data_IF_103853594399
#
_entry.id   IF_103853594399
#
_cell.length_a   1.000
_cell.length_b   1.000
_cell.length_c   1.000
_cell.angle_alpha   90.00
_cell.angle_beta   90.00
_cell.angle_gamma   90.00
#
_symmetry.space_group_name_H-M   'P 1'
#
loop_
_entity.id
_entity.type
_entity.pdbx_description
1 polymer ?
#
# COMPACT_ATOMS: atom_id res chain seq x y z
N UNK A 1 -16.36 3.92 4.85
CA UNK A 1 -14.85 4.21 3.93
C UNK A 1 -14.59 2.46 4.53
N UNK A 2 -14.19 2.15 3.73
CA UNK A 2 -13.17 0.58 4.00
C UNK A 2 -12.25 0.31 4.24
N UNK A 3 -11.21 0.08 5.27
CA UNK A 3 -9.68 -0.05 5.05
C UNK A 3 -9.63 -1.80 5.19
N UNK A 4 -8.35 -1.26 4.81
CA UNK A 4 -7.38 -2.75 4.88
C UNK A 4 -6.03 -2.96 4.75
N UNK A 5 -5.48 -3.34 5.08
CA UNK A 5 -4.05 -3.81 4.84
C UNK A 5 -3.43 -5.16 4.27
N UNK A 6 -2.27 -5.04 4.58
CA UNK A 6 -1.43 -6.48 4.29
C UNK A 6 -0.36 -6.94 5.77
N UNK A 7 -0.40 -6.05 6.86
CA UNK A 7 0.18 -6.84 8.52
C UNK A 7 -0.42 -7.26 8.81
N UNK A 8 -2.00 -7.58 8.46
CA UNK A 8 -3.17 -8.61 9.03
C UNK A 8 -3.62 -7.59 9.71
N UNK A 9 -5.15 -8.24 10.23
CA UNK A 9 -6.27 -7.13 11.15
C UNK A 9 -5.74 -6.88 12.45
N UNK A 10 -5.31 -7.62 13.40
CA UNK A 10 -4.29 -7.44 14.41
C UNK A 10 -3.69 -6.58 14.34
N UNK A 11 -3.13 -5.71 13.69
CA UNK A 11 -1.79 -4.98 13.41
C UNK A 11 -2.06 -3.63 13.92
N UNK A 12 -1.14 -2.96 14.36
CA UNK A 12 -1.04 -1.37 15.63
C UNK A 12 -1.91 -0.67 14.25
N UNK A 13 -1.04 -0.96 12.95
CA UNK A 13 -1.37 0.56 11.83
C UNK A 13 -2.70 0.64 11.84
N UNK A 14 -3.25 -0.23 11.26
CA UNK A 14 -4.64 -0.64 10.82
C UNK A 14 -5.75 -0.13 12.28
N UNK A 15 -5.16 -0.60 13.19
CA UNK A 15 -5.97 -0.23 14.29
C UNK A 15 -6.27 1.18 14.70
N UNK A 16 -4.65 1.97 14.62
CA UNK A 16 -4.79 3.46 14.61
C UNK A 16 -5.27 4.01 13.75
N UNK A 17 -5.52 3.62 12.43
CA UNK A 17 -5.75 4.33 11.30
C UNK A 17 -7.59 3.91 11.32
N UNK A 18 -7.81 3.20 11.72
CA UNK A 18 -9.58 2.44 11.75
C UNK A 18 -9.77 3.71 13.09
N UNK A 19 -9.06 4.30 13.81
CA UNK A 19 -9.59 4.79 14.98
C UNK A 19 -9.34 6.93 14.77
N UNK A 20 -8.52 6.92 13.76
CA UNK A 20 -8.39 8.12 13.37
C UNK A 20 -9.73 8.83 12.33
N UNK A 21 -9.86 7.61 11.08
CA UNK A 21 -10.80 7.21 10.45
C UNK A 21 -12.33 7.45 10.78
N UNK A 22 -12.50 7.27 11.55
CA UNK A 22 -13.93 7.24 12.60
C UNK A 22 -14.44 8.27 12.92
N UNK A 23 -13.37 9.54 12.96
CA UNK A 23 -13.95 10.43 13.04
C UNK A 23 -13.72 11.46 12.21
N UNK A 24 -14.41 10.40 10.71
CA UNK A 24 -14.14 11.52 9.04
C UNK A 24 -16.05 10.79 9.38
N UNK A 25 -16.07 9.21 9.36
CA UNK A 25 -17.06 9.00 9.28
C UNK A 25 -17.07 7.25 9.71
N UNK A 26 -18.56 6.73 8.83
CA UNK A 26 -18.28 5.56 9.20
C UNK A 26 -17.23 4.40 8.63
N UNK A 27 -17.12 3.31 9.54
CA UNK A 27 -15.82 2.56 9.25
C UNK A 27 -16.04 1.13 9.34
N UNK A 28 -15.72 -0.02 7.74
CA UNK A 28 -15.77 -0.96 7.83
C UNK A 28 -14.36 -1.65 7.53
N UNK A 29 -13.47 -2.70 8.33
CA UNK A 29 -12.45 -3.29 8.73
C UNK A 29 -12.66 -4.28 7.72
N UNK A 30 -12.00 -4.61 6.69
CA UNK A 30 -11.53 -6.34 6.24
C UNK A 30 -9.85 -6.40 5.35
N UNK A 31 -9.54 -7.45 5.92
CA UNK A 31 -8.11 -7.26 6.23
C UNK A 31 -7.98 -8.76 6.35
N UNK A 32 -6.69 -9.08 5.89
CA UNK A 32 -6.35 -10.79 5.97
C UNK A 32 -6.21 -10.78 7.61
N UNK A 33 -6.35 -12.49 8.17
CA UNK A 33 -6.45 -13.16 9.09
C UNK A 33 -5.28 -12.73 9.69
N UNK A 34 -4.22 -12.89 8.88
CA UNK A 34 -2.74 -12.47 9.30
C UNK A 34 -1.74 -11.65 8.38
N UNK A 35 -0.26 -11.63 8.85
CA UNK A 35 0.46 -10.61 7.68
C UNK A 35 0.49 -11.47 6.12
N UNK A 36 0.27 -10.79 5.29
CA UNK A 36 0.56 -11.09 4.02
C UNK A 36 1.27 -10.14 2.78
N UNK A 37 2.85 -10.16 3.43
CA UNK A 37 3.88 -9.20 2.92
C UNK A 37 4.03 -9.94 1.36
N UNK A 38 4.20 -9.00 0.49
CA UNK A 38 4.72 -9.27 -0.73
C UNK A 38 3.62 -9.93 -1.72
N UNK A 39 2.56 -10.04 -1.25
CA UNK A 39 1.44 -10.50 -1.89
C UNK A 39 1.27 -9.96 -3.38
N UNK A 40 1.95 -8.83 -3.67
CA UNK A 40 1.31 -8.41 -4.78
C UNK A 40 0.09 -8.11 -5.05
N UNK A 41 -0.79 -7.69 -6.41
CA UNK A 41 -1.98 -7.01 -6.52
C UNK A 41 -2.65 -9.11 -7.38
N UNK A 42 -2.75 -9.62 -6.62
CA UNK A 42 -3.04 -10.87 -6.57
C UNK A 42 -4.48 -11.58 -6.23
N UNK A 43 -5.00 -12.34 -6.61
CA UNK A 43 -6.12 -12.77 -6.54
C UNK A 43 -6.62 -14.57 -6.07
N UNK A 44 -7.11 -14.81 -5.16
CA UNK A 44 -7.08 -16.52 -4.68
C UNK A 44 -8.42 -16.95 -5.52
N UNK A 45 -7.85 -17.56 -6.88
CA UNK A 45 -9.10 -18.27 -7.51
C UNK A 45 -9.34 -19.70 -7.08
N UNK A 46 -7.61 -20.41 -6.63
CA UNK A 46 -7.87 -21.93 -6.47
C UNK A 46 -8.66 -22.47 -5.03
N UNK A 47 -8.59 -21.59 -4.35
CA UNK A 47 -9.59 -21.96 -3.08
C UNK A 47 -10.41 -20.84 -2.15
N UNK A 48 -11.78 -21.43 -1.65
CA UNK A 48 -12.36 -20.59 -1.27
C UNK A 48 -11.99 -19.98 -0.12
N UNK A 49 -12.27 -18.53 -0.14
CA UNK A 49 -11.80 -17.42 0.78
C UNK A 49 -13.09 -17.63 2.02
N UNK A 50 -12.19 -17.34 3.72
CA UNK A 50 -13.28 -17.52 4.74
C UNK A 50 -13.51 -16.33 5.36
N UNK A 51 -14.35 -15.88 5.68
CA UNK A 51 -14.72 -14.61 6.25
C UNK A 51 -15.03 -14.76 7.79
N UNK A 52 -14.24 -14.38 8.93
CA UNK A 52 -14.34 -14.58 10.31
C UNK A 52 -14.54 -13.25 10.85
N UNK A 53 -16.10 -12.92 11.33
CA UNK A 53 -16.61 -11.59 11.82
C UNK A 53 -16.00 -11.00 12.99
N UNK A 54 -15.09 -10.58 13.85
CA UNK A 54 -14.39 -10.02 14.54
C UNK A 54 -14.61 -8.96 15.38
N UNK A 55 -15.86 -8.43 14.86
CA UNK A 55 -16.45 -6.90 15.65
C UNK A 55 -17.49 -6.56 14.55
N UNK A 56 -18.18 -5.51 14.81
CA UNK A 56 -19.10 -4.80 14.39
C UNK A 56 -19.60 -4.80 12.93
N UNK A 57 -18.29 -3.99 12.31
CA UNK A 57 -17.62 -3.42 11.62
C UNK A 57 -15.83 -4.12 11.23
N UNK A 58 -15.68 -5.43 11.45
CA UNK A 58 -14.42 -5.83 11.41
C UNK A 58 -14.63 -7.11 10.83
N UNK A 59 -13.90 -7.76 9.87
CA UNK A 59 -14.28 -8.73 9.24
C UNK A 59 -12.33 -9.20 8.83
N UNK A 60 -12.49 -10.22 9.16
CA UNK A 60 -10.95 -11.04 8.93
C UNK A 60 -11.22 -12.32 7.80
N UNK A 61 -10.14 -12.04 6.70
CA UNK A 61 -10.05 -13.16 5.66
C UNK A 61 -8.83 -13.78 5.53
N UNK A 62 -9.13 -14.79 5.20
CA UNK A 62 -8.08 -16.22 4.92
C UNK A 62 -7.19 -16.05 3.59
N UNK A 63 -7.53 -14.38 2.72
CA UNK A 63 -7.26 -14.12 1.58
C UNK A 63 -5.86 -13.54 1.56
N UNK A 64 -5.88 -12.48 0.54
CA UNK A 64 -4.44 -11.53 0.07
C UNK A 64 -5.14 -10.30 0.52
N UNK A 65 -4.47 -8.87 0.43
CA UNK A 65 -5.11 -7.82 0.85
C UNK A 65 -6.52 -7.38 -0.58
N UNK A 66 -6.01 -7.78 -1.82
CA UNK A 66 -7.00 -7.29 -3.03
C UNK A 66 -8.32 -8.24 -2.63
N UNK A 67 -8.23 -9.62 -2.05
CA UNK A 67 -9.54 -10.19 -1.84
C UNK A 67 -10.15 -9.74 -0.93
N UNK A 68 -9.70 -9.24 0.13
CA UNK A 68 -10.57 -8.34 0.99
C UNK A 68 -10.90 -7.26 0.86
N UNK A 69 -10.65 -6.54 -0.15
CA UNK A 69 -11.18 -5.34 -1.19
C UNK A 69 -12.24 -6.11 -1.63
N UNK A 70 -11.91 -6.87 -2.73
CA UNK A 70 -13.12 -7.53 -3.71
C UNK A 70 -14.37 -8.24 -2.92
N UNK A 71 -14.32 -9.15 -1.62
CA UNK A 71 -14.72 -9.50 -1.14
C UNK A 71 -15.86 -8.70 -0.73
N UNK A 72 -15.33 -7.62 0.13
CA UNK A 72 -15.34 -6.53 1.10
C UNK A 72 -17.05 -5.74 -0.05
N UNK A 73 -16.43 -5.27 -1.38
CA UNK A 73 -17.49 -4.54 -1.99
C UNK A 73 -18.35 -5.44 -2.24
N UNK A 74 -18.27 -6.64 -3.26
CA UNK A 74 -18.53 -7.49 -3.84
C UNK A 74 -19.79 -8.06 -3.29
N UNK A 75 -19.17 -8.44 -1.83
CA UNK A 75 -19.57 -9.42 -1.36
C UNK A 75 -20.34 -9.29 0.52
N UNK A 76 -19.76 -8.35 0.96
CA UNK A 76 -19.98 -8.28 2.42
C UNK A 76 -20.56 -6.92 3.13
N UNK A 77 -20.61 -5.97 2.27
CA UNK A 77 -20.98 -4.85 2.27
C UNK A 77 -22.05 -4.59 1.73
N UNK A 78 -23.67 -3.94 2.53
CA UNK A 78 -24.50 -3.64 1.89
C UNK A 78 -24.49 -2.51 1.13
N UNK A 79 -23.84 -1.48 1.15
CA UNK A 79 -23.52 -0.87 0.64
C UNK A 79 -21.87 -0.17 0.10
N UNK A 80 -22.00 0.37 -1.08
CA UNK A 80 -20.59 1.23 -1.58
C UNK A 80 -19.76 1.88 -0.91
N UNK A 81 -18.59 1.33 -0.38
CA UNK A 81 -17.79 2.53 0.41
C UNK A 81 -17.71 3.89 -0.65
N UNK A 82 -17.50 5.16 -0.11
CA UNK A 82 -17.37 5.63 -0.73
C UNK A 82 -15.47 6.36 -0.64
N UNK A 83 -14.94 5.56 0.08
CA UNK A 83 -13.68 5.29 0.10
C UNK A 83 -13.01 4.41 0.60
N UNK A 84 -11.81 3.79 -0.05
CA UNK A 84 -11.22 2.34 0.20
C UNK A 84 -9.28 3.23 0.94
N UNK A 85 -8.99 3.03 2.00
CA UNK A 85 -8.04 3.31 2.23
C UNK A 85 -6.69 1.76 3.19
N UNK A 86 -5.89 1.83 2.74
CA UNK A 86 -5.28 0.44 2.77
C UNK A 86 -4.18 1.02 3.59
N UNK A 87 -3.86 0.29 4.84
CA UNK A 87 -2.46 0.84 5.52
C UNK A 87 -2.75 1.09 7.34
N UNK A 88 -2.13 1.49 8.38
CA UNK A 88 -0.91 2.01 7.67
C UNK A 88 0.08 0.86 7.68
N UNK A 89 0.70 0.48 6.72
CA UNK A 89 1.83 -0.14 6.40
C UNK A 89 3.18 0.25 7.46
N UNK A 90 3.87 -0.90 8.03
CA UNK A 90 5.07 -0.87 8.66
C UNK A 90 6.08 -1.22 7.45
N UNK A 91 6.57 0.15 7.36
CA UNK A 91 7.53 0.29 6.21
C UNK A 91 6.97 0.64 5.10
N UNK A 92 7.98 1.39 4.36
CA UNK A 92 7.91 2.13 3.18
C UNK A 92 7.31 1.44 1.84
N UNK A 93 6.59 1.66 1.16
CA UNK A 93 6.52 1.17 -0.40
C UNK A 93 6.83 2.59 -1.30
N UNK A 94 8.36 2.41 -1.37
CA UNK A 94 8.88 3.82 -2.57
C UNK A 94 9.18 2.62 -3.76
N UNK A 95 8.98 3.51 -4.80
CA UNK A 95 9.75 3.06 -5.79
C UNK A 95 8.93 2.05 -7.02
N UNK A 96 10.36 1.41 -7.24
CA UNK A 96 10.09 -0.07 -7.64
C UNK A 96 8.85 -1.23 -6.79
N UNK A 97 9.12 -0.74 -5.35
CA UNK A 97 8.49 -1.47 -4.09
C UNK A 97 6.99 -2.01 -4.65
N UNK A 98 5.95 -1.01 -4.97
CA UNK A 98 5.23 -0.39 -5.42
C UNK A 98 4.39 -1.95 -5.58
N UNK A 99 5.28 -2.21 -6.63
CA UNK A 99 5.05 -3.32 -7.55
C UNK A 99 4.54 -4.94 -6.98
N UNK A 100 5.30 -4.94 -5.27
CA UNK A 100 5.14 -6.08 -4.73
C UNK A 100 4.40 -5.93 -3.64
N UNK A 101 3.70 -4.51 -3.22
CA UNK A 101 2.66 -4.19 -1.98
C UNK A 101 1.84 -4.36 -1.86
N UNK A 102 1.17 -5.51 -1.15
CA UNK A 102 0.02 -5.46 -1.08
C UNK A 102 -0.83 -4.62 -0.13
N UNK A 103 -0.36 -3.75 0.46
CA UNK A 103 -0.81 -2.22 0.95
C UNK A 103 -1.12 -1.75 -0.29
N UNK A 104 -0.25 -1.01 -1.37
CA UNK A 104 -0.92 -0.88 -2.94
C UNK A 104 -2.11 -1.21 -3.60
N UNK A 105 -1.54 -2.81 -3.52
CA UNK A 105 -2.67 -3.66 -4.33
C UNK A 105 -4.18 -3.30 -3.55
N UNK A 106 -3.98 -3.21 -2.48
CA UNK A 106 -5.65 -2.90 -1.87
C UNK A 106 -6.07 -1.42 -2.09
N UNK A 107 -5.50 -0.88 -2.59
CA UNK A 107 -5.84 0.63 -2.58
C UNK A 107 -6.45 0.36 -4.32
N UNK A 108 -5.14 -0.54 -5.03
CA UNK A 108 -5.31 -0.49 -6.81
C UNK A 108 -6.34 -1.45 -6.79
N UNK A 109 -7.32 -2.31 -6.10
CA UNK A 109 -8.17 -2.89 -6.23
C UNK A 109 -9.53 -1.90 -6.21
N UNK A 110 -9.61 -1.27 -5.00
CA UNK A 110 -10.07 -0.20 -5.01
C UNK A 110 -10.67 0.62 -6.15
N UNK A 111 -9.50 1.24 -6.74
CA UNK A 111 -9.26 2.33 -7.69
C UNK A 111 -9.89 0.96 -8.72
N UNK A 112 -9.98 0.03 -9.04
CA UNK A 112 -10.30 -1.03 -10.36
C UNK A 112 -11.75 -1.20 -9.91
N UNK A 113 -12.08 -1.10 -9.07
CA UNK A 113 -14.06 -0.87 -8.28
C UNK A 113 -14.03 0.50 -8.75
N UNK A 114 -14.00 1.28 -8.70
CA UNK A 114 -14.34 2.63 -9.27
C UNK A 114 -14.31 3.65 -7.97
N UNK A 115 -13.59 3.14 -6.90
CA UNK A 115 -14.19 3.60 -5.39
C UNK A 115 -12.86 4.42 -5.27
N UNK A 116 -12.45 6.11 -4.88
CA UNK A 116 -11.73 6.58 -4.55
C UNK A 116 -10.80 6.03 -3.89
N UNK A 117 -9.56 5.53 -3.78
CA UNK A 117 -8.62 4.96 -3.00
C UNK A 117 -7.06 5.29 -2.68
N UNK A 118 -6.52 5.18 -1.31
CA UNK A 118 -5.41 5.97 -1.37
C UNK A 118 -4.81 4.35 -0.26
N UNK A 119 -3.26 4.54 -0.66
CA UNK A 119 -2.71 3.30 0.43
C UNK A 119 -1.35 4.59 1.12
N UNK A 120 -1.24 3.71 2.49
CA UNK A 120 -0.24 4.61 3.25
C UNK A 120 0.51 4.17 4.10
N UNK A 121 1.47 4.35 4.34
CA UNK A 121 3.03 3.63 4.61
C UNK A 121 3.59 4.20 5.69
N UNK A 122 4.18 4.16 6.87
CA UNK A 122 5.41 4.67 7.57
C UNK A 122 6.38 4.13 7.53
N UNK A 123 7.31 5.17 7.17
CA UNK A 123 8.68 4.80 6.97
C UNK A 123 9.52 5.25 7.75
N UNK A 124 10.44 4.12 8.79
CA UNK A 124 11.47 4.37 9.86
C UNK A 124 12.60 4.22 8.97
N UNK A 125 13.79 5.14 9.39
CA UNK A 125 14.82 5.08 8.69
C UNK A 125 15.68 5.22 9.95
N UNK A 126 15.48 5.03 11.72
CA UNK A 126 16.66 5.26 12.66
C UNK A 126 15.46 4.43 14.03
N UNK A 127 14.17 4.14 14.04
CA UNK A 127 13.22 4.21 14.94
C UNK A 127 12.82 2.13 14.82
N UNK A 128 12.99 1.70 15.69
CA UNK A 128 12.93 0.30 16.39
C UNK A 128 11.43 0.23 16.82
N UNK A 129 10.76 1.09 16.98
CA UNK A 129 9.48 1.57 17.38
C UNK A 129 8.80 2.50 16.61
N UNK A 130 7.71 1.94 15.77
CA UNK A 130 6.72 2.81 14.73
C UNK A 130 5.64 3.47 15.84
N UNK A 131 5.73 4.82 15.58
CA UNK A 131 4.70 5.75 15.69
C UNK A 131 3.46 5.98 14.68
N UNK A 132 2.30 5.28 14.36
CA UNK A 132 1.72 5.62 13.52
C UNK A 132 0.81 7.05 13.65
N UNK A 133 0.60 7.51 14.48
CA UNK A 133 -0.24 8.39 15.06
C UNK A 133 -0.09 9.53 14.05
N UNK A 134 1.22 10.02 13.64
CA UNK A 134 1.59 11.23 12.29
C UNK A 134 0.70 11.11 10.95
N UNK A 135 1.08 9.93 10.71
CA UNK A 135 0.27 8.93 9.49
C UNK A 135 -1.17 8.95 9.37
N UNK A 136 -1.61 8.20 10.68
CA UNK A 136 -3.33 8.58 10.94
C UNK A 136 -4.08 9.61 11.29
N UNK A 137 -3.03 10.82 11.67
CA UNK A 137 -3.79 11.75 11.55
C UNK A 137 -3.80 12.22 9.90
N UNK A 138 -2.56 12.42 9.29
CA UNK A 138 -2.42 12.97 7.54
C UNK A 138 -3.80 12.18 7.01
N UNK A 139 -3.69 10.87 7.44
CA UNK A 139 -4.82 9.87 6.43
C UNK A 139 -6.12 10.42 7.13
N UNK A 140 -6.37 10.92 7.98
CA UNK A 140 -7.85 11.36 8.46
C UNK A 140 -8.23 12.68 7.67
N UNK A 141 -7.40 13.50 7.33
CA UNK A 141 -7.12 15.05 6.65
C UNK A 141 -7.51 14.93 5.26
N UNK A 142 -6.19 13.44 4.90
CA UNK A 142 -6.85 13.11 3.27
C UNK A 142 -8.12 12.89 3.12
N UNK A 143 -8.55 11.65 3.51
CA UNK A 143 -9.49 11.22 3.32
C UNK A 143 -11.03 12.16 3.42
N UNK A 144 -10.89 13.42 4.16
CA UNK A 144 -12.02 14.35 4.27
C UNK A 144 -11.68 15.12 2.84
N UNK A 145 -10.53 15.48 2.41
CA UNK A 145 -9.94 16.08 1.33
C UNK A 145 -10.68 15.40 0.51
N UNK A 146 -10.88 14.03 -0.31
CA UNK A 146 -10.74 13.11 -1.01
C UNK A 146 -12.37 13.10 -1.18
N UNK A 147 -13.04 12.81 0.36
CA UNK A 147 -14.20 12.57 0.51
C UNK A 147 -15.25 14.07 -0.32
N UNK A 148 -14.77 14.94 -0.12
CA UNK A 148 -15.31 16.14 -0.86
C UNK A 148 -14.80 16.95 -2.13
N UNK A 149 -13.80 16.22 -2.96
CA UNK A 149 -13.42 17.12 -3.61
C UNK A 149 -12.99 16.05 -4.95
N UNK A 150 -12.93 14.47 -4.87
CA UNK A 150 -13.03 13.31 -5.53
C UNK A 150 -11.06 13.16 -6.01
N UNK A 151 -10.71 12.20 -6.22
CA UNK A 151 -9.71 12.02 -6.95
C UNK A 151 -9.68 12.08 -8.66
N UNK A 152 -8.61 12.38 -9.15
CA UNK A 152 -8.80 11.84 -10.56
C UNK A 152 -8.85 10.60 -10.97
N UNK A 153 -9.59 10.55 -12.07
CA UNK A 153 -9.85 9.19 -12.42
C UNK A 153 -9.01 8.31 -13.10
N UNK A 154 -9.01 6.98 -12.46
CA UNK A 154 -8.47 5.78 -12.37
C UNK A 154 -6.94 5.89 -11.72
N UNK A 155 -6.87 7.05 -10.51
CA UNK A 155 -5.77 7.70 -10.00
C UNK A 155 -5.79 7.18 -8.44
N UNK A 156 -4.85 6.03 -8.11
CA UNK A 156 -4.44 5.98 -6.78
C UNK A 156 -3.64 7.06 -6.32
N UNK A 157 -3.61 7.02 -4.68
CA UNK A 157 -2.51 8.18 -4.09
C UNK A 157 -1.75 6.68 -3.10
N UNK A 158 -0.53 7.40 -3.35
CA UNK A 158 0.36 6.19 -2.82
C UNK A 158 1.15 6.71 -1.95
N UNK A 159 0.82 6.98 -0.67
CA UNK A 159 1.59 7.81 0.73
C UNK A 159 2.45 6.90 1.64
N UNK A 160 3.20 7.51 1.91
CA UNK A 160 4.78 7.26 2.18
C UNK A 160 4.89 8.73 3.25
N UNK A 161 5.06 8.47 4.88
CA UNK A 161 4.65 9.10 5.92
C UNK A 161 6.45 8.39 6.80
N UNK A 162 7.25 9.93 7.15
CA UNK A 162 8.56 9.77 7.40
C UNK A 162 7.81 9.83 9.21
N UNK A 163 8.77 8.84 9.79
CA UNK A 163 8.45 8.55 10.91
C UNK A 163 9.47 9.34 11.95
N UNK A 164 9.41 10.46 11.92
CA UNK A 164 10.19 11.71 12.47
C UNK A 164 9.29 12.43 13.47
N UNK A 165 9.98 13.35 14.87
CA UNK A 165 9.18 13.89 15.74
C UNK A 165 9.10 15.11 14.80
N UNK A 166 9.35 16.01 13.85
CA UNK A 166 8.90 17.21 12.68
C UNK A 166 8.78 17.13 11.31
N UNK A 167 7.62 16.91 10.98
CA UNK A 167 7.00 16.60 9.63
C UNK A 167 7.14 17.91 8.57
N UNK A 168 7.89 18.37 8.04
CA UNK A 168 8.30 19.73 7.39
C UNK A 168 6.82 20.30 6.63
N UNK A 169 6.22 18.65 6.50
CA UNK A 169 4.58 19.17 5.08
C UNK A 169 4.72 17.87 4.25
N UNK A 170 4.38 17.95 3.03
CA UNK A 170 4.39 17.52 2.01
C UNK A 170 5.03 17.57 0.31
N UNK A 171 5.18 16.49 0.03
CA UNK A 171 4.86 16.70 -1.59
C UNK A 171 4.62 15.83 -2.37
N UNK A 172 4.04 16.39 -3.62
CA UNK A 172 3.78 15.66 -4.81
C UNK A 172 5.20 15.27 -5.64
N UNK A 173 5.10 13.71 -5.52
CA UNK A 173 6.48 12.94 -6.20
C UNK A 173 5.84 11.89 -7.24
N UNK A 174 6.75 11.35 -7.67
CA UNK A 174 7.25 9.99 -8.47
C UNK A 174 7.74 9.21 -7.63
N UNK A 175 7.48 8.22 -8.48
CA UNK A 175 8.44 6.88 -7.69
C UNK A 175 9.69 6.87 -8.08
N UNK A 176 10.67 6.54 -7.35
CA UNK A 176 12.14 6.54 -7.43
C UNK A 176 12.73 5.29 -8.05
N UNK A 177 13.47 5.19 -8.09
CA UNK A 177 14.22 3.84 -8.70
C UNK A 177 15.38 3.07 -7.84
N UNK A 178 14.81 2.21 -7.07
CA UNK A 178 15.90 1.52 -5.94
C UNK A 178 16.60 0.37 -7.21
N UNK A 179 17.59 0.50 -6.85
CA UNK A 179 19.12 -0.20 -6.69
C UNK A 179 19.60 -0.99 -5.84
N UNK A 180 19.00 -2.92 -6.00
CA UNK A 180 19.16 -3.60 -5.11
C UNK A 180 20.47 -4.08 -5.32
N UNK A 181 21.33 -4.78 -4.31
CA UNK A 181 22.83 -5.22 -4.53
C UNK A 181 22.54 -6.70 -4.50
N UNK A 182 23.65 -7.59 -4.10
CA UNK A 182 23.22 -8.78 -4.76
C UNK A 182 22.31 -9.44 -3.75
N UNK A 183 20.85 -9.59 -4.05
CA UNK A 183 19.40 -10.19 -3.79
C UNK A 183 19.55 -11.32 -3.36
N UNK A 184 20.41 -11.79 -3.80
CA UNK A 184 20.26 -13.56 -3.34
C UNK A 184 21.34 -13.70 -2.10
N UNK A 185 21.19 -14.38 -0.72
CA UNK A 185 21.71 -15.12 0.04
C UNK A 185 21.83 -16.48 0.02
N UNK A 186 22.58 -17.09 -0.20
CA UNK A 186 23.03 -18.62 -0.02
C UNK A 186 23.45 -18.66 1.19
N UNK A 187 22.30 -19.83 2.14
CA UNK A 187 23.29 -20.65 2.64
C UNK A 187 23.07 -22.09 2.86
N UNK A 188 23.00 -23.07 3.69
CA UNK A 188 23.10 -24.80 3.81
C UNK A 188 22.59 -24.78 5.39
N UNK A 189 21.33 -25.72 5.02
CA UNK A 189 20.92 -26.11 6.63
C UNK A 189 21.45 -27.12 7.26
N UNK A 190 21.24 -27.53 8.72
CA UNK A 190 22.13 -28.40 9.32
C UNK A 190 22.54 -29.75 8.36
N UNK A 191 21.37 -30.33 7.53
CA UNK A 191 21.58 -31.40 6.44
C UNK A 191 22.31 -31.40 5.10
N UNK A 192 22.72 -29.90 4.94
CA UNK A 192 23.44 -30.06 4.12
C UNK A 192 23.14 -29.86 2.94
N UNK A 193 21.41 -29.02 2.51
CA UNK A 193 21.26 -28.44 1.85
C UNK A 193 21.00 -27.52 1.91
N UNK A 194 21.22 -26.61 0.39
CA UNK A 194 21.33 -25.26 0.01
C UNK A 194 19.69 -24.42 0.31
N UNK A 195 19.12 -23.65 0.54
CA UNK A 195 18.57 -22.49 0.50
C UNK A 195 19.05 -21.35 0.26
N UNK A 196 18.51 -20.19 -0.14
CA UNK A 196 18.54 -19.25 -0.78
C UNK A 196 17.68 -18.07 -0.15
N UNK A 197 18.07 -17.13 0.45
CA UNK A 197 17.04 -15.73 0.66
C UNK A 197 17.08 -14.77 -0.39
N UNK A 198 15.88 -14.27 -0.71
CA UNK A 198 15.76 -13.16 -1.31
C UNK A 198 15.69 -12.01 -0.47
N UNK A 199 17.38 -11.33 -0.37
CA UNK A 199 16.99 -10.42 0.56
C UNK A 199 18.75 -9.59 0.01
N UNK A 200 18.44 -8.21 0.11
CA UNK A 200 19.95 -7.49 -0.10
C UNK A 200 20.14 -6.80 0.40
N UNK A 201 21.24 -5.76 0.79
CA UNK A 201 21.05 -4.21 0.95
C UNK A 201 20.52 -3.37 0.17
N UNK A 202 20.19 -2.54 0.60
CA UNK A 202 19.95 -1.38 -0.17
C UNK A 202 21.40 -0.34 -0.49
N UNK A 203 21.72 -0.91 -1.81
CA UNK A 203 23.01 -0.40 -2.16
C UNK A 203 22.41 1.35 -2.31
N UNK A 204 21.16 2.19 -3.44
CA UNK A 204 21.06 3.54 -3.73
C UNK A 204 20.10 3.13 -4.17
N UNK A 205 19.59 4.51 -4.07
CA UNK A 205 18.05 5.00 -4.45
C UNK A 205 18.74 5.88 -5.91
N UNK A 206 18.38 5.70 -7.16
CA UNK A 206 18.17 6.63 -7.92
C UNK A 206 16.84 7.42 -8.46
N UNK A 207 17.06 8.84 -8.45
CA UNK A 207 16.44 9.73 -9.42
C UNK A 207 16.50 11.42 -8.46
N UNK A 208 15.45 12.22 -8.88
CA UNK A 208 15.87 13.26 -8.78
C UNK A 208 15.68 13.66 -7.11
N UNK A 209 15.01 15.22 -6.98
CA UNK A 209 14.61 16.12 -6.01
C UNK A 209 13.53 15.50 -5.83
N UNK A 210 11.99 15.09 -6.79
CA UNK A 210 11.10 15.04 -7.13
C UNK A 210 11.02 13.86 -6.62
N UNK A 211 11.41 12.76 -6.57
CA UNK A 211 10.76 11.10 -5.89
C UNK A 211 10.27 11.44 -4.35
N UNK A 212 10.05 9.80 -4.73
CA UNK A 212 9.51 9.62 -3.11
C UNK A 212 10.84 9.53 -2.08
N UNK A 213 11.14 8.58 -2.35
CA UNK A 213 12.65 8.36 -1.28
C UNK A 213 13.07 9.75 -0.69
N UNK A 214 13.34 10.77 -1.62
CA UNK A 214 14.04 12.04 -1.57
C UNK A 214 13.04 13.17 -0.72
N UNK A 215 11.52 12.90 -0.97
CA UNK A 215 10.76 13.44 -0.04
C UNK A 215 10.89 12.83 1.64
N UNK A 216 11.16 11.72 1.72
CA UNK A 216 11.02 11.01 2.78
C UNK A 216 12.51 11.07 3.86
N UNK A 217 13.54 10.95 3.16
CA UNK A 217 14.99 11.55 3.34
C UNK A 217 14.97 12.97 3.92
N UNK A 218 14.01 13.76 3.51
CA UNK A 218 14.23 15.38 3.27
C UNK A 218 13.10 15.70 4.31
N UNK A 219 12.53 14.33 5.43
CA UNK A 219 11.36 14.64 6.38
C UNK A 219 9.94 15.28 5.70
N UNK A 220 9.33 14.97 4.22
CA UNK A 220 8.94 15.85 4.24
C UNK A 220 7.32 14.17 3.63
N UNK A 221 6.19 14.51 3.99
CA UNK A 221 5.23 13.27 3.41
C UNK A 221 5.17 13.40 1.95
N UNK A 222 5.67 12.16 1.27
CA UNK A 222 5.54 11.81 -0.18
C UNK A 222 4.34 11.44 -0.65
N UNK A 223 3.74 12.00 -1.50
CA UNK A 223 2.40 11.90 -2.29
C UNK A 223 2.56 11.27 -3.84
N UNK A 224 2.46 10.57 -4.11
CA UNK A 224 2.52 9.48 -5.23
C UNK A 224 0.97 9.30 -5.74
N UNK A 225 0.89 9.94 -6.64
CA UNK A 225 -0.04 9.20 -7.80
C UNK A 225 0.06 8.54 -8.53
N UNK A 226 -0.70 7.55 -8.83
CA UNK A 226 -0.32 5.94 -9.52
C UNK A 226 -1.44 5.76 -10.38
N UNK A 227 -1.20 5.50 -11.59
CA UNK A 227 -2.20 5.18 -12.60
C UNK A 227 -2.34 3.48 -12.84
N UNK A 228 -3.26 3.12 -12.79
CA UNK A 228 -3.35 1.18 -13.34
C UNK A 228 -3.31 1.15 -14.43
N UNK A 229 -3.21 2.10 -15.60
CA UNK A 229 -2.82 1.85 -17.11
C UNK A 229 -1.22 1.89 -17.00
N UNK A 230 -0.99 0.40 -17.43
CA UNK A 230 0.62 0.16 -17.32
C UNK A 230 1.15 0.24 -19.03
N UNK A 231 0.34 0.93 -19.73
CA UNK A 231 0.49 0.71 -21.53
C UNK A 231 1.96 1.83 -21.46
N UNK A 232 2.69 1.56 -21.98
CA UNK A 232 3.95 2.75 -22.62
C UNK A 232 3.26 3.08 -23.87
N UNK A 233 2.68 4.15 -23.43
CA UNK A 233 2.02 5.25 -24.96
C UNK A 233 3.35 5.57 -25.81
N UNK A 234 4.32 5.94 -24.93
CA UNK A 234 5.75 6.63 -25.54
C UNK A 234 6.19 5.83 -26.19
N UNK A 235 6.11 4.37 -26.14
CA UNK A 235 6.50 3.56 -26.63
C UNK A 235 5.69 2.94 -28.68
N UNK A 236 4.63 3.54 -28.64
CA UNK A 236 4.07 3.09 -30.05
C UNK A 236 4.73 3.63 -31.24
N UNK A 237 5.29 4.64 -31.01
CA UNK A 237 5.52 5.29 -32.28
C UNK A 237 7.16 4.57 -33.47
N UNK A 238 7.37 3.73 -31.93
CA UNK A 238 8.71 3.05 -32.16
C UNK A 238 8.29 1.78 -32.62
N UNK A 239 7.56 0.89 -32.25
CA UNK A 239 6.91 -0.04 -32.20
C UNK A 239 5.66 -0.41 -33.45
N UNK A 240 5.15 0.93 -33.85
CA UNK A 240 4.50 0.79 -34.99
C UNK A 240 5.25 0.93 -36.50
N UNK A 241 6.82 0.71 -36.42
CA UNK A 241 7.81 0.76 -37.45
C UNK A 241 8.11 -0.59 -37.41
N UNK A 242 7.94 -1.81 -36.50
CA UNK A 242 8.67 -3.12 -37.13
C UNK A 242 7.59 -3.58 -37.60
N UNK A 243 8.32 -4.14 -38.36
CA UNK A 243 7.63 -5.48 -39.44
C UNK A 243 7.62 -6.73 -39.06
N UNK A 244 7.17 -7.12 -38.29
CA UNK A 244 7.08 -8.50 -38.02
C UNK A 244 5.75 -9.54 -38.59
#
# INVERSE_FOLDING_TARGET
MLISNDDGIHSEGIKTLAKALKRVGEVFIVAPDRERSAASHSLTLHKPLRVEKIGPNAYAINGTPTDCINLAVNGILKKRPDLVVSGINKGGNLGDDVTYSGTVSAAMEGTLLGIPSFAISLVSISRENFDFKNAARFAARLARFILKNRLPKDTLLNINVPDVDEIKGYRITKQGKRLYGDAIVEKVDPRGKKYYWIGGDILKWEGGEDTDFKAITSNFISITPVHLDMTNYASFKELHKWKI
#
